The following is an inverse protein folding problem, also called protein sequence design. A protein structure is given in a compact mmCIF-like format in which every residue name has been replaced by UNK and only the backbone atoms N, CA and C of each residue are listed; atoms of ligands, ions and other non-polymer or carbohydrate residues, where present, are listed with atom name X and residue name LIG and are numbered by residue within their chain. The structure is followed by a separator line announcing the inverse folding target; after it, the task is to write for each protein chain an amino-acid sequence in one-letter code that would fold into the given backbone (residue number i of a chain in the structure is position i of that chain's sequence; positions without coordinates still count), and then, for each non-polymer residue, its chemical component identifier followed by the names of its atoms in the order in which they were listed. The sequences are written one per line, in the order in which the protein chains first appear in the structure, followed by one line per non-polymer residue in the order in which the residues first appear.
data_IF_542785861489
#
_entry.id   IF_542785861489
#
_cell.length_a   1.000
_cell.length_b   1.000
_cell.length_c   1.000
_cell.angle_alpha   90.00
_cell.angle_beta   90.00
_cell.angle_gamma   90.00
#
_symmetry.space_group_name_H-M   'P 1'
#
loop_
_entity.id
_entity.type
_entity.pdbx_description
1 polymer ?
#
# COMPACT_ATOMS: atom_id res chain seq x y z
N UNK A 1 6.74 -15.47 -7.27
CA UNK A 1 6.89 -13.99 -6.77
C UNK A 1 6.37 -13.60 -7.80
N UNK A 2 5.65 -12.06 -6.95
CA UNK A 2 5.05 -11.05 -8.47
C UNK A 2 6.06 -10.06 -8.54
N UNK A 3 5.95 -9.42 -9.64
CA UNK A 3 6.71 -8.53 -10.25
C UNK A 3 6.71 -7.14 -9.47
N UNK A 4 7.01 -6.54 -8.63
CA UNK A 4 6.40 -5.41 -8.16
C UNK A 4 6.36 -4.37 -9.13
N UNK A 5 5.63 -2.89 -9.72
CA UNK A 5 5.32 -1.97 -10.06
C UNK A 5 5.16 -0.63 -8.96
N UNK A 6 5.82 0.43 -9.02
CA UNK A 6 5.91 1.76 -8.36
C UNK A 6 5.14 2.77 -9.06
N UNK A 7 4.25 3.17 -8.77
CA UNK A 7 3.62 4.73 -9.51
C UNK A 7 4.35 5.53 -9.46
N UNK A 8 4.40 6.64 -9.60
CA UNK A 8 5.16 7.60 -9.86
C UNK A 8 4.56 8.76 -8.16
N UNK A 9 3.27 8.43 -8.19
CA UNK A 9 2.23 8.94 -7.08
C UNK A 9 2.72 8.54 -5.90
N UNK A 10 2.82 7.04 -6.09
CA UNK A 10 3.44 5.94 -4.83
C UNK A 10 4.82 6.77 -4.10
N UNK A 11 5.55 7.07 -4.97
CA UNK A 11 7.34 7.20 -4.56
C UNK A 11 6.82 8.69 -3.82
N UNK A 12 6.35 9.57 -4.52
CA UNK A 12 6.39 10.73 -3.90
C UNK A 12 5.82 10.95 -3.17
N UNK A 13 4.06 9.93 -2.43
CA UNK A 13 3.99 9.84 -1.40
C UNK A 13 4.35 9.26 -0.23
N UNK A 14 5.70 8.26 -0.51
CA UNK A 14 6.50 7.49 0.34
C UNK A 14 7.75 8.67 0.86
N UNK A 15 7.87 9.34 -0.08
CA UNK A 15 8.81 10.63 0.66
C UNK A 15 8.40 11.44 1.51
N UNK A 16 7.22 11.61 0.86
CA UNK A 16 6.33 12.24 2.08
C UNK A 16 6.08 11.94 3.73
N UNK A 17 6.00 10.66 3.32
CA UNK A 17 5.50 9.70 4.90
C UNK A 17 6.62 9.57 5.56
N UNK A 18 7.81 9.21 4.59
CA UNK A 18 9.27 9.16 5.34
C UNK A 18 9.76 10.84 6.08
N UNK A 19 9.72 11.68 5.13
CA UNK A 19 9.57 13.39 5.74
C UNK A 19 8.93 13.35 6.87
N UNK A 20 7.65 12.91 7.52
CA UNK A 20 6.98 13.21 8.17
C UNK A 20 7.57 12.22 9.56
N UNK A 21 7.65 11.59 9.40
CA UNK A 21 8.97 10.64 10.57
C UNK A 21 7.84 9.16 10.68
N UNK A 22 7.46 8.70 9.47
CA UNK A 22 6.80 7.93 9.69
C UNK A 22 8.07 6.30 8.98
N UNK A 23 8.20 5.65 10.00
CA UNK A 23 9.11 4.59 9.22
C UNK A 23 9.08 3.82 8.23
N UNK A 24 9.49 3.70 7.18
CA UNK A 24 10.11 3.22 5.77
C UNK A 24 10.21 1.51 6.11
N UNK A 25 10.46 1.15 7.19
CA UNK A 25 11.26 -0.37 7.32
C UNK A 25 9.41 -0.92 7.38
N UNK A 26 8.22 -0.29 8.30
CA UNK A 26 7.38 -1.04 7.89
C UNK A 26 6.56 -1.33 6.70
N UNK A 27 6.52 -0.01 5.96
CA UNK A 27 6.19 -0.18 4.84
C UNK A 27 6.58 -1.24 3.99
N UNK A 28 8.03 -1.55 3.77
CA UNK A 28 8.92 -2.83 3.22
C UNK A 28 8.33 -3.41 3.64
N UNK A 29 8.44 -3.98 4.80
CA UNK A 29 8.13 -5.43 5.26
C UNK A 29 6.52 -5.80 4.80
N UNK A 30 5.37 -5.33 5.03
CA UNK A 30 4.24 -5.72 4.09
C UNK A 30 4.30 -5.69 2.64
N UNK A 31 4.87 -5.22 1.84
CA UNK A 31 5.24 -4.87 0.90
C UNK A 31 6.25 -6.09 0.04
N UNK A 32 7.25 -6.40 0.70
CA UNK A 32 8.03 -7.98 0.84
C UNK A 32 7.13 -8.99 0.61
N UNK A 33 5.84 -9.07 1.49
CA UNK A 33 5.19 -10.34 1.83
C UNK A 33 4.56 -10.21 0.64
N UNK A 34 3.86 -9.11 0.28
CA UNK A 34 2.81 -9.29 -0.86
C UNK A 34 3.42 -9.31 -2.39
N UNK A 35 4.59 -8.82 -2.41
CA UNK A 35 5.56 -9.52 -3.87
C UNK A 35 5.55 -11.25 -3.75
N UNK A 36 5.98 -11.46 -2.35
CA UNK A 36 6.31 -13.13 -2.04
C UNK A 36 4.85 -13.89 -2.59
N UNK A 37 3.47 -13.10 -2.90
CA UNK A 37 2.69 -13.64 -2.83
C UNK A 37 1.53 -13.92 -1.26
N UNK A 38 2.30 -14.24 -0.05
CA UNK A 38 2.11 -14.23 1.31
C UNK A 38 0.58 -13.21 1.45
N UNK A 39 0.15 -13.66 2.41
CA UNK A 39 -1.19 -13.04 2.99
C UNK A 39 -0.90 -12.36 4.03
N UNK A 40 -1.59 -10.96 4.64
CA UNK A 40 -1.35 -10.13 5.41
C UNK A 40 -2.01 -10.82 6.91
N UNK A 41 -1.31 -10.64 7.46
CA UNK A 41 -2.56 -10.47 9.02
C UNK A 41 -3.33 -9.73 8.85
N UNK A 42 -4.15 -10.34 9.73
CA UNK A 42 -5.58 -9.94 10.20
C UNK A 42 -5.09 -8.20 10.54
N UNK A 43 -4.01 -7.73 11.54
CA UNK A 43 -3.73 -7.08 12.17
C UNK A 43 -3.80 -5.68 11.17
N UNK A 44 -3.55 -5.69 9.84
CA UNK A 44 -3.38 -4.60 8.72
C UNK A 44 -4.83 -4.28 8.03
N UNK A 45 -5.83 -5.39 8.21
CA UNK A 45 -6.79 -4.82 7.82
C UNK A 45 -7.19 -4.56 6.25
N UNK A 46 -6.29 -6.13 5.74
CA UNK A 46 -6.16 -5.79 4.23
C UNK A 46 -7.97 -5.85 3.89
N UNK A 47 -8.11 -5.35 2.65
CA UNK A 47 -9.85 -5.27 2.26
C UNK A 47 -9.63 -4.66 0.89
N UNK A 48 -10.62 -4.97 0.23
CA UNK A 48 -11.21 -4.37 -1.58
C UNK A 48 -11.73 -3.12 -1.13
N UNK A 49 -11.44 -2.38 -2.01
CA UNK A 49 -12.16 -0.88 -1.73
C UNK A 49 -13.16 -0.72 -3.03
N UNK A 50 -13.90 0.05 -2.90
CA UNK A 50 -15.12 0.47 -3.77
C UNK A 50 -15.44 1.32 -4.33
N UNK A 51 -15.94 1.84 -5.07
CA UNK A 51 -15.99 3.50 -5.62
C UNK A 51 -15.22 3.22 -6.84
N UNK A 52 -14.19 4.54 -6.76
CA UNK A 52 -13.45 4.94 -7.41
C UNK A 52 -12.28 4.31 -7.63
N UNK A 53 -11.82 3.29 -6.37
CA UNK A 53 -10.53 2.60 -6.04
C UNK A 53 -11.15 1.23 -6.72
N UNK A 54 -11.89 1.31 -7.44
CA UNK A 54 -12.60 -0.15 -7.66
C UNK A 54 -11.34 -1.18 -8.21
N UNK A 55 -11.30 -3.01 -8.00
CA UNK A 55 -9.99 -3.27 -8.04
C UNK A 55 -9.01 -3.33 -7.29
N UNK A 56 -9.12 -2.11 -6.64
CA UNK A 56 -7.71 -1.73 -5.67
C UNK A 56 -8.55 -2.34 -4.29
N UNK A 57 -7.08 -2.84 -3.52
CA UNK A 57 -7.22 -3.40 -2.55
C UNK A 57 -6.29 -2.46 -1.57
N UNK A 58 -7.19 -2.29 0.09
CA UNK A 58 -6.42 -1.66 0.74
C UNK A 58 -5.89 -2.18 2.05
N UNK A 59 -4.47 -1.66 2.97
CA UNK A 59 -4.56 -2.41 4.06
C UNK A 59 -3.75 -1.44 4.72
N UNK A 60 -3.72 -1.56 6.46
CA UNK A 60 -3.61 -0.88 6.95
C UNK A 60 -2.08 -0.77 7.71
N UNK A 61 -1.26 0.17 7.21
CA UNK A 61 0.25 -0.13 7.96
C UNK A 61 0.11 0.33 8.96
N UNK A 62 -0.61 1.03 9.66
CA UNK A 62 -1.04 1.76 11.13
C UNK A 62 -2.30 2.33 11.12
N UNK A 63 -2.66 2.92 12.13
CA UNK A 63 -3.91 3.20 12.08
C UNK A 63 -4.52 4.09 11.55
N UNK A 64 -3.96 5.08 10.81
CA UNK A 64 -3.58 6.12 9.56
C UNK A 64 -2.54 6.41 8.91
N UNK A 65 -2.26 5.13 8.86
CA UNK A 65 -1.18 5.02 7.47
C UNK A 65 -1.84 3.43 6.43
N UNK A 66 -2.46 3.94 5.76
CA UNK A 66 -2.56 3.07 4.06
C UNK A 66 -1.32 2.95 3.66
N UNK A 67 -1.74 1.88 2.91
CA UNK A 67 -1.11 1.38 1.20
C UNK A 67 -2.23 0.93 0.67
N UNK A 68 -2.60 1.61 -0.85
CA UNK A 68 -3.53 1.22 -1.85
C UNK A 68 -2.07 0.90 -2.92
N UNK A 69 -2.94 -0.93 -3.38
CA UNK A 69 -2.22 -1.70 -4.11
C UNK A 69 -3.47 -2.54 -4.75
N UNK A 70 -2.66 -3.08 -6.09
CA UNK A 70 -3.64 -4.18 -6.77
C UNK A 70 -2.77 -4.62 -7.50
N UNK A 71 -3.22 -6.10 -7.74
CA UNK A 71 -2.96 -7.36 -7.61
C UNK A 71 -3.30 -7.57 -9.41
N UNK A 72 -2.44 -7.66 -10.18
CA UNK A 72 -2.71 -8.34 -11.84
C UNK A 72 -1.51 -9.11 -12.53
N UNK A 73 -1.54 -10.78 -11.91
CA UNK A 73 -0.57 -11.36 -12.12
C UNK A 73 0.09 -11.03 -13.16
N UNK A 74 1.08 -11.32 -13.32
CA UNK A 74 2.33 -11.55 -12.05
C UNK A 74 2.40 -10.49 -11.52
N UNK A 75 2.31 -9.31 -11.55
CA UNK A 75 2.21 -8.04 -11.14
C UNK A 75 1.81 -7.40 -10.06
N UNK A 76 2.04 -7.18 -8.96
CA UNK A 76 1.61 -6.32 -7.95
C UNK A 76 1.70 -4.67 -8.46
N UNK A 77 1.18 -3.68 -8.25
CA UNK A 77 1.21 -2.48 -8.41
C UNK A 77 0.57 -2.03 -7.30
N UNK A 78 1.90 -1.03 -6.58
CA UNK A 78 1.65 -0.14 -5.33
C UNK A 78 1.18 1.33 -5.79
N UNK A 79 0.26 2.18 -5.91
CA UNK A 79 -0.72 3.14 -6.23
C UNK A 79 -0.19 4.19 -5.15
N UNK A 80 -0.54 3.94 -3.92
CA UNK A 80 -0.84 5.45 -3.29
C UNK A 80 -0.28 4.89 -1.77
N UNK A 81 0.24 5.30 -1.02
CA UNK A 81 0.32 5.47 0.65
C UNK A 81 0.35 6.49 0.75
N UNK A 82 -0.53 6.81 2.12
CA UNK A 82 -0.54 7.86 2.93
C UNK A 82 -1.48 8.10 3.98
N UNK A 83 -2.10 9.08 4.85
CA UNK A 83 -2.92 8.95 5.19
C UNK A 83 -4.41 8.82 5.08
N UNK A 84 -4.93 9.15 5.78
CA UNK A 84 -6.92 9.13 5.36
C UNK A 84 -7.43 10.59 4.39
N UNK A 85 -6.79 11.25 5.19
CA UNK A 85 -6.84 12.65 4.58
C UNK A 85 -5.98 12.66 3.31
N UNK A 86 -4.89 12.49 3.05
CA UNK A 86 -4.07 12.30 2.10
C UNK A 86 -4.64 11.52 1.04
N UNK A 87 -5.30 10.53 0.82
CA UNK A 87 -5.75 9.67 0.04
C UNK A 87 -7.54 9.74 -0.23
N UNK A 88 -8.23 9.88 0.85
CA UNK A 88 -9.59 10.06 0.75
C UNK A 88 -10.53 11.66 0.93
N UNK A 89 -9.71 12.70 0.20
CA UNK A 89 -10.18 13.83 0.86
C UNK A 89 -11.36 14.18 0.15
#
# INVERSE_FOLDING_TARGET
MRTPVYTKRFEKDLKRMVKRGYDPERIKTVMRGLIKGKALDTKYRDHMLVGNFKDRRECHLSPDWLLIYWIDEPRIIFERTGTHSDLFR
#
